data_IF_905383112404
#
_entry.id   IF_905383112404
#
_cell.length_a   1.000
_cell.length_b   1.000
_cell.length_c   1.000
_cell.angle_alpha   90.00
_cell.angle_beta   90.00
_cell.angle_gamma   90.00
#
_symmetry.space_group_name_H-M   'P 1'
#
loop_
_entity.id
_entity.type
_entity.pdbx_description
1 polymer ?
#
# COMPACT_ATOMS: atom_id res chain seq x y z
N UNK A 1 32.04 -78.06 -39.87
CA UNK A 1 33.17 -77.14 -40.06
C UNK A 1 31.37 -76.14 -39.71
N UNK A 2 30.95 -75.82 -38.39
CA UNK A 2 30.35 -75.08 -38.17
C UNK A 2 30.66 -73.38 -38.34
N UNK A 3 30.24 -72.47 -39.05
CA UNK A 3 30.23 -71.18 -39.04
C UNK A 3 29.27 -70.14 -37.94
N UNK A 4 30.36 -69.69 -37.24
CA UNK A 4 29.57 -69.02 -36.42
C UNK A 4 29.50 -67.79 -36.56
N UNK A 5 27.97 -66.96 -37.10
CA UNK A 5 27.79 -65.60 -37.27
C UNK A 5 27.55 -64.81 -36.10
N UNK A 6 28.76 -63.87 -36.02
CA UNK A 6 28.35 -62.96 -34.75
C UNK A 6 27.92 -61.86 -35.02
N UNK A 7 26.81 -61.62 -34.48
CA UNK A 7 25.81 -60.08 -34.34
C UNK A 7 26.29 -59.28 -33.40
N UNK A 8 26.91 -58.04 -33.84
CA UNK A 8 27.26 -57.31 -33.02
C UNK A 8 26.46 -56.08 -32.88
N UNK A 9 25.89 -56.55 -31.73
CA UNK A 9 24.67 -54.53 -31.30
C UNK A 9 25.19 -53.51 -30.59
N UNK A 10 25.48 -52.84 -31.82
CA UNK A 10 25.68 -51.27 -31.67
C UNK A 10 24.95 -50.56 -30.45
N UNK A 11 25.12 -50.70 -29.44
CA UNK A 11 24.80 -49.76 -28.21
C UNK A 11 25.22 -48.68 -28.17
N UNK A 12 24.41 -47.88 -29.08
CA UNK A 12 24.86 -46.17 -29.32
C UNK A 12 24.66 -45.70 -27.51
N UNK A 13 25.50 -45.66 -27.09
CA UNK A 13 25.41 -44.91 -25.84
C UNK A 13 25.82 -43.32 -25.98
N UNK A 14 24.71 -42.33 -26.11
CA UNK A 14 24.93 -41.20 -26.26
C UNK A 14 25.46 -40.89 -24.79
N UNK A 15 26.81 -40.31 -24.91
CA UNK A 15 27.02 -39.86 -23.85
C UNK A 15 26.92 -38.18 -23.94
N UNK A 16 26.00 -37.75 -22.84
CA UNK A 16 25.87 -36.72 -22.35
C UNK A 16 26.53 -36.36 -21.64
N UNK A 17 27.53 -35.20 -21.67
CA UNK A 17 29.08 -35.35 -20.84
C UNK A 17 28.50 -34.05 -19.82
N UNK A 18 27.92 -35.02 -19.04
CA UNK A 18 27.57 -34.38 -17.52
C UNK A 18 28.56 -33.80 -17.12
N UNK A 19 28.33 -32.17 -16.88
CA UNK A 19 29.15 -31.47 -16.48
C UNK A 19 28.92 -31.45 -15.06
N UNK A 20 30.35 -32.31 -13.82
CA UNK A 20 30.05 -32.73 -12.51
C UNK A 20 30.00 -31.31 -11.74
N UNK A 21 29.78 -30.13 -12.25
CA UNK A 21 30.14 -29.10 -11.57
C UNK A 21 28.87 -27.97 -11.41
N UNK A 22 27.90 -28.53 -11.63
CA UNK A 22 26.04 -27.99 -12.36
C UNK A 22 25.54 -28.97 -10.83
N UNK A 23 24.99 -27.97 -10.22
CA UNK A 23 24.23 -28.91 -9.22
C UNK A 23 23.26 -29.21 -10.19
N UNK A 24 22.85 -30.32 -10.04
CA UNK A 24 21.62 -30.97 -11.00
C UNK A 24 20.28 -30.36 -10.20
N UNK A 25 19.38 -29.72 -10.73
CA UNK A 25 18.27 -29.19 -10.39
C UNK A 25 17.37 -30.12 -10.58
N UNK A 26 16.98 -30.87 -9.41
CA UNK A 26 16.14 -32.35 -9.43
C UNK A 26 14.82 -31.36 -9.98
N UNK A 27 14.51 -31.93 -11.29
CA UNK A 27 13.37 -31.30 -11.94
C UNK A 27 12.13 -31.64 -11.35
N UNK A 28 11.79 -32.06 -10.53
CA UNK A 28 10.80 -33.12 -9.70
C UNK A 28 10.84 -32.18 -7.91
N UNK A 29 11.37 -31.55 -8.02
CA UNK A 29 11.29 -30.49 -6.93
C UNK A 29 10.35 -29.41 -6.60
N UNK A 30 8.58 -29.40 -6.10
CA UNK A 30 8.01 -28.17 -6.13
C UNK A 30 8.90 -26.90 -6.23
N UNK A 31 9.26 -26.00 -6.88
CA UNK A 31 9.88 -24.41 -6.72
C UNK A 31 9.07 -23.93 -6.03
N UNK A 32 9.24 -23.11 -4.80
CA UNK A 32 8.37 -21.81 -4.13
C UNK A 32 7.99 -20.70 -5.08
N UNK A 33 7.47 -20.11 -4.76
CA UNK A 33 7.09 -18.59 -5.20
C UNK A 33 7.44 -18.05 -3.98
N UNK A 34 8.53 -17.25 -4.55
CA UNK A 34 9.10 -15.64 -4.26
C UNK A 34 8.86 -14.69 -4.92
N UNK A 35 8.56 -13.38 -4.22
CA UNK A 35 9.02 -11.80 -4.76
C UNK A 35 9.84 -11.25 -4.46
N UNK A 36 10.59 -10.39 -5.14
CA UNK A 36 10.54 -9.26 -4.65
C UNK A 36 10.03 -8.05 -4.20
N UNK A 37 9.78 -7.24 -4.00
CA UNK A 37 9.02 -5.74 -4.23
C UNK A 37 9.60 -4.95 -4.51
N UNK A 38 8.69 -3.56 -4.72
CA UNK A 38 9.05 -2.47 -4.93
C UNK A 38 8.09 -1.69 -4.56
N UNK A 39 8.02 -0.40 -3.74
CA UNK A 39 6.88 0.63 -3.46
C UNK A 39 7.16 2.07 -4.27
N UNK A 40 5.75 2.05 -5.00
CA UNK A 40 6.25 3.40 -6.04
C UNK A 40 6.57 4.22 -4.69
N UNK A 41 7.88 4.56 -5.04
CA UNK A 41 8.61 5.71 -3.62
C UNK A 41 7.38 6.63 -2.80
N UNK A 42 7.77 6.60 -1.29
CA UNK A 42 7.25 7.75 -0.79
C UNK A 42 8.18 7.84 0.11
N UNK A 43 8.87 9.07 0.67
CA UNK A 43 8.95 9.33 2.18
C UNK A 43 8.20 10.40 3.20
N UNK A 44 7.75 9.96 3.85
CA UNK A 44 7.42 10.98 5.33
C UNK A 44 7.28 9.50 6.58
N UNK A 45 7.37 10.41 7.82
CA UNK A 45 7.07 9.53 8.91
C UNK A 45 5.79 9.27 8.91
N UNK A 46 6.00 8.08 9.69
CA UNK A 46 4.27 7.08 10.52
C UNK A 46 3.15 6.58 10.03
N UNK A 47 3.46 6.55 8.65
CA UNK A 47 2.54 5.39 8.17
C UNK A 47 3.87 4.81 6.79
N UNK A 48 3.18 3.28 6.04
CA UNK A 48 4.41 3.11 5.59
C UNK A 48 5.48 4.14 4.74
N UNK A 49 6.46 4.26 5.51
CA UNK A 49 7.28 5.30 4.84
C UNK A 49 8.63 4.91 4.53
N UNK A 50 8.75 4.59 2.69
CA UNK A 50 9.97 3.84 2.96
C UNK A 50 9.36 3.33 1.25
N UNK A 51 10.52 3.87 0.59
CA UNK A 51 10.56 3.03 -0.94
C UNK A 51 10.04 1.12 -0.51
N UNK A 52 10.48 0.58 0.31
CA UNK A 52 10.95 -0.54 0.62
C UNK A 52 10.29 -0.98 1.97
N UNK A 53 9.65 -2.43 1.84
CA UNK A 53 8.90 -3.37 2.90
C UNK A 53 10.33 -3.71 3.96
N UNK A 54 9.87 -3.56 5.43
CA UNK A 54 10.71 -4.01 6.61
C UNK A 54 10.46 -5.43 7.08
N UNK A 55 11.31 -5.86 7.52
CA UNK A 55 11.54 -7.31 7.83
C UNK A 55 9.96 -7.94 8.82
N UNK A 56 9.95 -8.65 8.98
CA UNK A 56 8.35 -9.00 9.08
C UNK A 56 7.41 -8.46 8.84
N UNK A 57 6.87 -7.55 7.62
CA UNK A 57 5.77 -6.99 7.32
C UNK A 57 5.58 -8.43 6.00
N UNK A 58 4.18 -8.31 6.40
CA UNK A 58 3.24 -9.57 6.02
C UNK A 58 2.36 -8.69 4.86
N UNK A 59 1.86 -9.28 3.78
CA UNK A 59 1.41 -9.21 2.52
C UNK A 59 0.54 -10.29 2.16
N UNK A 60 -1.07 -9.97 1.85
CA UNK A 60 -1.95 -11.11 1.44
C UNK A 60 -1.60 -11.12 0.18
N UNK A 61 -1.48 -12.78 -0.68
CA UNK A 61 -1.53 -13.15 -1.87
C UNK A 61 -2.74 -13.87 -2.54
N UNK A 62 -3.62 -13.12 -3.25
CA UNK A 62 -4.34 -14.08 -4.14
C UNK A 62 -3.36 -14.42 -5.68
N UNK A 63 -3.47 -16.13 -5.67
CA UNK A 63 -3.31 -16.37 -7.27
C UNK A 63 -4.19 -17.20 -7.88
N UNK A 64 -3.70 -17.10 -9.52
CA UNK A 64 -4.85 -17.78 -10.36
C UNK A 64 -4.23 -18.52 -11.26
N UNK A 65 -4.53 -19.55 -12.08
CA UNK A 65 -3.37 -20.54 -12.72
C UNK A 65 -4.57 -20.20 -13.97
N UNK A 66 -3.83 -19.71 -15.85
CA UNK A 66 -5.01 -19.62 -17.20
C UNK A 66 -3.72 -19.56 -17.76
N UNK A 67 -4.36 -19.00 -18.63
CA UNK A 67 -3.43 -18.37 -20.09
C UNK A 67 -4.01 -16.79 -19.93
N UNK A 68 -5.46 -16.36 -19.02
CA UNK A 68 -5.88 -15.51 -19.33
C UNK A 68 -6.18 -14.54 -17.82
N UNK A 69 -5.78 -13.78 -17.28
CA UNK A 69 -6.35 -13.46 -15.81
C UNK A 69 -7.68 -13.62 -15.68
N UNK A 70 -8.04 -14.35 -14.46
CA UNK A 70 -9.65 -14.11 -14.06
C UNK A 70 -10.07 -13.06 -13.87
N UNK A 71 -11.48 -13.38 -15.16
CA UNK A 71 -12.86 -12.15 -15.76
C UNK A 71 -14.33 -12.53 -15.06
N UNK A 72 -14.72 -13.45 -14.76
CA UNK A 72 -16.13 -13.81 -14.36
C UNK A 72 -16.11 -14.94 -13.67
N UNK A 73 -15.02 -15.62 -12.83
CA UNK A 73 -14.78 -16.81 -11.80
C UNK A 73 -13.54 -16.57 -10.97
N UNK A 74 -14.16 -16.13 -9.48
CA UNK A 74 -12.83 -16.09 -8.52
C UNK A 74 -13.24 -17.13 -6.96
N UNK A 75 -13.49 -18.16 -7.62
CA UNK A 75 -13.95 -19.29 -6.03
C UNK A 75 -12.68 -20.22 -6.09
N UNK A 76 -11.74 -20.26 -6.95
CA UNK A 76 -11.46 -21.45 -7.02
C UNK A 76 -9.55 -20.49 -7.56
N UNK A 77 -9.37 -19.85 -6.63
CA UNK A 77 -8.02 -19.65 -6.32
C UNK A 77 -6.71 -20.51 -6.19
N UNK A 78 -5.91 -20.81 -6.69
CA UNK A 78 -4.42 -21.97 -6.73
C UNK A 78 -4.05 -21.27 -4.63
N UNK A 79 -4.04 -20.22 -4.64
CA UNK A 79 -3.79 -19.74 -3.64
C UNK A 79 -4.94 -18.11 -3.09
N UNK A 80 -5.49 -18.29 -1.82
CA UNK A 80 -6.61 -17.80 -1.07
C UNK A 80 -6.07 -16.91 -0.02
N UNK A 81 -5.57 -15.90 0.13
CA UNK A 81 -5.08 -15.12 0.44
C UNK A 81 -3.86 -15.37 1.68
N UNK A 82 -2.75 -15.88 0.70
CA UNK A 82 -1.78 -16.77 1.41
C UNK A 82 -1.26 -15.69 2.02
N UNK A 83 -0.24 -15.42 3.58
CA UNK A 83 0.45 -14.63 3.91
C UNK A 83 1.84 -14.84 3.28
N UNK A 84 2.65 -13.70 2.88
CA UNK A 84 4.06 -13.87 2.85
C UNK A 84 4.48 -12.95 3.38
N UNK A 85 5.97 -13.10 4.26
CA UNK A 85 6.31 -12.30 5.15
C UNK A 85 7.90 -11.64 4.22
N UNK A 86 8.03 -10.85 4.17
CA UNK A 86 9.00 -10.19 4.02
C UNK A 86 10.31 -10.23 5.21
N UNK A 87 11.70 -10.30 4.19
CA UNK A 87 12.42 -11.09 4.58
C UNK A 87 14.04 -11.05 3.74
N UNK A 88 15.12 -10.63 3.78
CA UNK A 88 16.32 -10.29 3.13
C UNK A 88 16.02 -10.28 1.84
N UNK A 89 15.19 -9.24 1.58
CA UNK A 89 14.77 -8.49 0.33
C UNK A 89 13.84 -9.05 -0.71
N UNK A 90 13.07 -10.13 0.25
CA UNK A 90 12.09 -10.65 -0.50
C UNK A 90 10.83 -11.08 0.43
N UNK A 91 9.86 -11.40 -0.32
CA UNK A 91 8.54 -12.38 0.28
C UNK A 91 8.24 -13.61 -0.18
N UNK A 92 8.60 -14.29 1.18
CA UNK A 92 7.88 -15.65 1.01
C UNK A 92 7.12 -16.33 1.97
N UNK A 93 6.70 -17.62 1.69
CA UNK A 93 5.98 -18.61 2.77
C UNK A 93 6.40 -19.69 2.74
N UNK A 94 5.61 -20.34 4.07
CA UNK A 94 6.12 -21.93 3.92
C UNK A 94 4.60 -22.51 3.31
N UNK A 95 3.95 -21.83 3.07
CA UNK A 95 2.58 -22.30 2.65
C UNK A 95 2.73 -23.44 1.16
N UNK A 96 2.39 -24.53 1.43
CA UNK A 96 2.61 -25.23 0.48
C UNK A 96 1.99 -25.52 -1.04
N UNK A 97 0.88 -24.78 -1.17
CA UNK A 97 0.60 -24.41 -2.46
C UNK A 97 0.79 -23.67 -2.86
N UNK A 98 1.96 -22.35 -2.32
CA UNK A 98 2.73 -21.61 -2.95
C UNK A 98 3.75 -22.18 -3.81
N UNK A 99 4.17 -22.62 -5.40
CA UNK A 99 4.72 -23.23 -5.87
C UNK A 99 4.53 -23.02 -7.83
N UNK A 100 5.95 -23.01 -8.12
CA UNK A 100 5.38 -22.87 -9.27
C UNK A 100 5.01 -24.33 -10.30
N UNK A 101 3.54 -24.23 -11.45
CA UNK A 101 2.86 -25.13 -11.87
C UNK A 101 3.86 -24.97 -13.34
N UNK A 102 4.65 -26.46 -13.71
CA UNK A 102 4.97 -25.97 -15.09
C UNK A 102 3.64 -26.19 -15.86
N UNK A 103 4.47 -25.36 -17.07
CA UNK A 103 3.44 -24.57 -18.44
C UNK A 103 2.35 -23.96 -18.23
N UNK A 104 2.18 -23.70 -16.63
CA UNK A 104 0.91 -22.51 -16.50
C UNK A 104 1.53 -21.03 -16.46
N UNK A 105 0.72 -20.19 -16.83
CA UNK A 105 0.47 -18.66 -16.76
C UNK A 105 -0.18 -18.58 -15.18
N UNK A 106 0.79 -17.66 -14.08
CA UNK A 106 0.47 -17.69 -12.60
C UNK A 106 -0.22 -15.78 -12.93
N UNK A 107 -1.35 -15.35 -12.20
CA UNK A 107 -1.83 -14.08 -11.90
C UNK A 107 -1.68 -14.02 -10.68
N UNK A 108 -1.13 -13.30 -9.87
CA UNK A 108 -1.55 -12.76 -8.38
C UNK A 108 -1.53 -11.20 -8.19
N UNK A 109 -2.38 -11.47 -7.01
CA UNK A 109 -2.81 -10.17 -6.49
C UNK A 109 -2.43 -10.08 -5.17
N UNK A 110 -1.86 -8.57 -5.07
CA UNK A 110 -1.04 -8.25 -3.49
C UNK A 110 -1.58 -7.50 -2.82
N UNK A 111 -1.95 -7.34 -2.04
CA UNK A 111 -2.10 -6.17 -0.99
C UNK A 111 -1.52 -6.20 0.62
N UNK A 112 -1.37 -5.02 1.23
CA UNK A 112 -0.90 -4.54 2.79
C UNK A 112 -1.50 -3.91 2.96
N UNK A 113 -2.18 -3.92 4.80
CA UNK A 113 -1.46 -5.05 5.32
C UNK A 113 -2.03 -6.32 5.09
N UNK A 114 -1.47 -7.22 5.30
CA UNK A 114 -2.33 -8.77 5.49
C UNK A 114 -3.75 -8.83 6.62
N UNK A 115 -4.91 -8.71 5.84
CA UNK A 115 -6.33 -8.66 6.11
C UNK A 115 -6.48 -10.02 6.94
N UNK A 116 -7.35 -10.37 7.59
CA UNK A 116 -8.30 -11.94 7.98
C UNK A 116 -9.67 -11.94 7.50
N UNK A 117 -10.08 -12.68 7.00
CA UNK A 117 -11.81 -12.87 7.61
C UNK A 117 -13.11 -11.91 8.42
N UNK A 118 -11.90 -11.88 9.49
CA UNK A 118 -12.33 -11.20 10.68
C UNK A 118 -11.48 -9.65 10.48
N UNK A 119 -12.36 -8.32 11.10
CA UNK A 119 -11.55 -7.22 11.23
C UNK A 119 -10.71 -6.89 11.90
N UNK A 120 -9.44 -6.92 11.42
CA UNK A 120 -8.49 -6.24 12.59
C UNK A 120 -8.00 -5.02 12.03
N UNK A 121 -7.24 -4.36 13.22
CA UNK A 121 -6.98 -2.70 12.61
C UNK A 121 -7.80 -2.25 11.66
N UNK A 122 -8.85 -1.80 11.13
CA UNK A 122 -9.37 -1.22 10.68
C UNK A 122 -9.62 -2.37 8.71
N UNK A 123 -8.94 -3.08 8.63
CA UNK A 123 -9.14 -4.46 7.54
C UNK A 123 -9.76 -5.40 7.64
N UNK A 124 -10.57 -5.91 6.31
CA UNK A 124 -11.13 -7.21 6.41
C UNK A 124 -11.22 -8.03 5.25
N UNK A 125 -10.39 -9.17 4.76
CA UNK A 125 -10.71 -10.22 4.01
C UNK A 125 -12.20 -10.31 3.28
N UNK A 126 -12.50 -10.51 2.33
CA UNK A 126 -13.66 -11.05 2.19
C UNK A 126 -13.30 -11.85 0.45
N UNK A 127 -13.06 -13.44 0.42
CA UNK A 127 -13.12 -14.09 -0.18
C UNK A 127 -13.67 -14.13 -1.54
N UNK A 128 -12.96 -14.66 -2.52
CA UNK A 128 -13.64 -14.33 -4.02
C UNK A 128 -15.19 -15.30 -4.32
N UNK A 129 -16.17 -15.31 -4.91
CA UNK A 129 -16.96 -16.20 -5.61
C UNK A 129 -17.28 -16.27 -6.93
N UNK A 130 -18.12 -17.27 -7.58
CA UNK A 130 -17.81 -17.44 -8.91
C UNK A 130 -18.58 -15.86 -9.67
N UNK A 131 -18.42 -15.15 -9.12
CA UNK A 131 -19.09 -13.76 -9.69
C UNK A 131 -18.56 -12.18 -9.11
N UNK A 132 -18.27 -13.04 -7.89
CA UNK A 132 -17.94 -11.31 -7.10
C UNK A 132 -16.41 -11.55 -6.98
N UNK A 133 -15.52 -10.43 -7.11
CA UNK A 133 -13.90 -10.99 -7.23
C UNK A 133 -13.64 -10.29 -5.34
N UNK A 134 -12.37 -11.21 -4.97
CA UNK A 134 -12.10 -10.64 -4.08
C UNK A 134 -12.24 -9.32 -3.35
N UNK A 135 -12.33 -9.00 -2.37
CA UNK A 135 -12.21 -7.52 -1.74
C UNK A 135 -10.93 -7.38 -0.69
N UNK A 136 -10.50 -6.34 -0.23
CA UNK A 136 -10.18 -5.88 1.34
C UNK A 136 -11.10 -4.57 1.63
N UNK A 137 -11.89 -4.85 2.40
CA UNK A 137 -12.36 -3.43 3.21
C UNK A 137 -11.81 -2.67 3.35
N UNK A 138 -11.65 -1.70 4.13
CA UNK A 138 -11.00 -0.38 4.91
C UNK A 138 -12.10 0.38 5.69
N UNK A 139 -11.34 0.65 7.25
CA UNK A 139 -12.51 1.31 8.05
C UNK A 139 -10.93 2.74 8.78
N UNK A 140 -12.16 3.87 8.40
CA UNK A 140 -11.29 4.90 9.55
C UNK A 140 -11.43 4.99 10.23
N UNK A 141 -10.72 4.67 11.76
CA UNK A 141 -11.09 5.14 13.21
C UNK A 141 -10.96 6.60 13.40
N UNK A 142 -11.77 6.54 14.25
CA UNK A 142 -11.68 7.73 15.20
C UNK A 142 -9.95 8.18 16.09
N UNK A 143 -9.67 9.35 15.86
CA UNK A 143 -8.61 9.40 16.54
C UNK A 143 -6.95 10.15 16.10
N UNK A 144 -6.13 9.80 16.26
CA UNK A 144 -5.08 10.34 15.38
C UNK A 144 -4.53 9.92 13.98
N UNK A 145 -4.91 8.85 13.42
CA UNK A 145 -4.30 7.64 12.46
C UNK A 145 -5.12 7.94 11.28
N UNK A 146 -6.64 7.92 11.46
CA UNK A 146 -7.55 7.97 10.44
C UNK A 146 -7.65 6.18 10.48
N UNK A 147 -6.59 5.38 9.33
CA UNK A 147 -5.99 4.35 8.71
C UNK A 147 -5.32 4.00 9.64
N UNK A 148 -5.12 2.96 10.45
CA UNK A 148 -3.82 2.88 11.16
C UNK A 148 -2.51 2.42 10.28
N UNK A 149 -2.82 1.80 9.21
CA UNK A 149 -1.83 1.25 8.31
C UNK A 149 -2.16 1.90 7.03
N UNK A 150 -1.04 1.53 5.99
CA UNK A 150 -1.26 2.08 4.57
C UNK A 150 -1.99 1.17 3.78
N UNK A 151 -2.85 1.28 2.83
CA UNK A 151 -3.30 0.29 2.29
C UNK A 151 -2.65 0.59 0.76
N UNK A 152 -1.75 -0.66 0.56
CA UNK A 152 -0.96 -1.05 -0.64
C UNK A 152 -1.78 -2.24 -1.84
N UNK A 153 -1.55 -1.80 -2.88
CA UNK A 153 -2.02 -2.84 -4.12
C UNK A 153 -0.96 -3.19 -5.05
N UNK A 154 -0.82 -4.46 -5.60
CA UNK A 154 -0.24 -4.43 -6.60
C UNK A 154 -0.87 -5.68 -7.45
N UNK A 155 -0.29 -5.86 -8.79
CA UNK A 155 -0.68 -7.65 -9.70
C UNK A 155 0.47 -7.66 -9.94
N UNK A 156 0.38 -8.41 -10.39
CA UNK A 156 1.80 -9.60 -11.14
C UNK A 156 0.93 -10.43 -12.11
N UNK A 157 1.41 -10.47 -13.39
CA UNK A 157 1.22 -11.69 -14.60
C UNK A 157 2.56 -12.33 -14.82
N UNK A 158 3.06 -13.47 -14.81
CA UNK A 158 4.24 -14.37 -14.68
C UNK A 158 4.23 -14.57 -16.51
N UNK A 159 5.22 -14.89 -17.02
CA UNK A 159 5.34 -15.93 -18.00
C UNK A 159 4.92 -17.32 -17.81
N UNK A 160 4.43 -18.11 -18.88
CA UNK A 160 4.70 -20.15 -18.37
C UNK A 160 6.15 -20.08 -17.87
N UNK A 161 5.57 -20.87 -16.64
CA UNK A 161 6.76 -21.39 -16.07
C UNK A 161 7.52 -23.04 -16.48
N UNK A 162 8.78 -22.81 -17.24
CA UNK A 162 9.05 -23.73 -18.23
C UNK A 162 10.32 -24.43 -17.18
N UNK A 163 9.89 -24.28 -16.24
CA UNK A 163 11.41 -25.21 -15.05
C UNK A 163 12.74 -24.66 -14.89
N UNK A 164 12.89 -22.98 -15.68
CA UNK A 164 13.93 -22.67 -15.36
C UNK A 164 13.99 -21.42 -14.36
N UNK A 165 15.00 -21.80 -13.29
CA UNK A 165 14.67 -20.99 -11.71
C UNK A 165 14.62 -19.58 -11.69
N UNK A 166 15.84 -19.46 -12.64
CA UNK A 166 16.23 -17.90 -12.66
C UNK A 166 15.21 -16.90 -13.45
N UNK A 167 14.53 -17.23 -14.14
CA UNK A 167 13.35 -16.57 -14.35
C UNK A 167 12.45 -16.07 -13.86
N UNK A 168 12.38 -16.57 -12.61
CA UNK A 168 11.36 -17.02 -11.50
C UNK A 168 11.57 -16.74 -10.17
N UNK A 169 12.73 -16.30 -10.31
CA UNK A 169 13.92 -15.73 -8.83
C UNK A 169 12.81 -14.55 -8.48
N UNK A 170 12.85 -13.86 -7.23
CA UNK A 170 12.29 -12.67 -6.68
C UNK A 170 12.94 -11.47 -6.89
N UNK A 171 14.34 -11.77 -7.88
CA UNK A 171 14.65 -10.62 -8.14
C UNK A 171 13.94 -10.05 -10.02
N UNK A 172 13.41 -10.90 -10.40
CA UNK A 172 12.59 -10.93 -11.47
C UNK A 172 11.10 -10.77 -11.36
N UNK A 173 10.57 -11.49 -10.26
CA UNK A 173 9.06 -11.62 -10.09
C UNK A 173 8.80 -10.63 -9.18
N UNK A 174 9.19 -9.45 -9.52
CA UNK A 174 8.58 -8.18 -8.63
C UNK A 174 6.88 -7.25 -8.35
N UNK A 175 6.45 -7.33 -7.35
CA UNK A 175 5.53 -6.45 -6.84
C UNK A 175 6.09 -5.24 -6.99
N UNK A 176 5.00 -4.56 -7.77
CA UNK A 176 4.87 -3.63 -7.52
C UNK A 176 3.92 -2.28 -6.87
N UNK A 177 3.65 -1.92 -5.68
CA UNK A 177 2.99 -1.48 -4.67
C UNK A 177 2.40 -0.34 -4.99
N UNK A 178 1.26 -0.04 -5.07
CA UNK A 178 0.75 1.43 -5.63
C UNK A 178 -0.26 1.80 -4.64
N UNK A 179 -0.11 2.56 -3.43
CA UNK A 179 -0.89 3.54 -2.64
C UNK A 179 -2.48 3.89 -2.65
N UNK A 180 -3.39 3.04 -1.88
CA UNK A 180 -4.60 3.24 -2.39
C UNK A 180 -5.52 4.36 -2.08
N UNK A 181 -5.01 4.89 -0.57
CA UNK A 181 -5.63 5.87 0.45
C UNK A 181 -4.72 6.98 0.10
N UNK A 182 -5.42 7.86 0.39
CA UNK A 182 -4.81 9.47 0.76
C UNK A 182 -4.01 9.87 1.89
N UNK A 183 -3.42 10.80 2.18
CA UNK A 183 -2.73 11.18 3.53
C UNK A 183 -2.98 13.00 3.27
N UNK A 184 -3.23 13.38 4.56
CA UNK A 184 -3.30 14.69 4.90
C UNK A 184 -1.86 14.58 5.57
N UNK A 185 -1.38 16.03 5.70
CA UNK A 185 -0.55 16.49 6.52
C UNK A 185 -0.78 17.97 6.91
N UNK A 186 -0.39 18.71 7.94
CA UNK A 186 -0.38 19.85 8.75
C UNK A 186 0.56 20.74 8.41
N UNK A 187 0.56 22.11 7.92
CA UNK A 187 1.41 23.00 8.26
C UNK A 187 0.83 24.27 9.06
N UNK A 188 1.46 24.83 10.15
CA UNK A 188 0.70 25.70 10.60
C UNK A 188 1.89 27.23 10.87
N UNK A 189 1.79 28.47 10.43
CA UNK A 189 2.75 29.53 10.19
C UNK A 189 2.17 30.97 10.40
N UNK A 190 2.91 31.89 11.33
CA UNK A 190 2.06 32.75 11.44
C UNK A 190 2.23 34.06 10.55
N UNK A 191 1.50 34.88 9.84
CA UNK A 191 1.53 35.83 8.94
C UNK A 191 2.67 36.91 8.96
N UNK A 192 2.53 37.30 10.06
CA UNK A 192 3.25 38.42 10.46
C UNK A 192 3.79 38.56 12.25
N UNK A 193 4.68 39.48 12.27
CA UNK A 193 5.05 39.88 13.75
C UNK A 193 4.35 40.16 14.87
N UNK A 194 3.16 40.95 14.18
CA UNK A 194 2.10 41.01 14.79
C UNK A 194 1.10 40.06 15.80
N UNK A 195 1.31 38.86 15.25
CA UNK A 195 1.27 37.19 15.69
C UNK A 195 1.56 37.52 17.09
N UNK A 196 1.58 37.20 17.92
CA UNK A 196 2.05 36.78 19.00
C UNK A 196 3.01 34.69 19.09
N UNK A 197 3.97 34.85 19.46
CA UNK A 197 4.50 33.80 19.44
C UNK A 197 2.91 32.76 20.39
N UNK A 198 2.75 32.04 19.12
CA UNK A 198 1.41 31.24 19.25
C UNK A 198 1.70 29.95 19.61
N UNK A 199 1.16 28.91 20.62
CA UNK A 199 1.51 27.84 21.06
C UNK A 199 0.51 27.00 20.46
N UNK A 200 0.34 26.06 19.64
CA UNK A 200 -0.44 25.38 18.70
C UNK A 200 -0.66 23.94 19.95
N UNK A 201 -1.35 23.69 20.25
CA UNK A 201 -1.66 22.58 21.05
C UNK A 201 -2.53 21.51 20.64
N UNK A 202 -3.71 21.47 19.42
CA UNK A 202 -4.22 20.70 18.73
C UNK A 202 -4.83 21.23 17.26
N UNK A 203 -5.33 20.04 16.84
CA UNK A 203 -6.09 20.26 15.51
C UNK A 203 -7.02 19.46 15.85
N UNK A 204 -7.89 19.03 15.44
CA UNK A 204 -8.82 18.07 15.03
C UNK A 204 -9.66 18.84 13.44
N UNK A 205 -9.86 17.93 12.95
CA UNK A 205 -11.31 17.87 11.80
C UNK A 205 -12.09 16.53 11.64
N UNK A 206 -12.92 16.52 10.66
CA UNK A 206 -14.02 15.39 10.20
C UNK A 206 -13.92 15.06 9.06
N UNK A 207 -14.01 13.51 8.75
CA UNK A 207 -14.04 13.29 7.35
C UNK A 207 -15.94 12.36 6.85
N UNK A 208 -16.15 12.37 5.97
CA UNK A 208 -17.73 12.07 5.63
C UNK A 208 -17.41 10.75 5.26
N UNK A 209 -16.30 9.93 4.90
CA UNK A 209 -16.36 8.39 4.22
C UNK A 209 -15.73 7.82 5.68
N UNK A 210 -16.24 6.60 6.11
CA UNK A 210 -15.87 5.69 6.99
C UNK A 210 -15.05 4.51 6.18
N UNK A 211 -16.04 3.90 5.40
CA UNK A 211 -15.61 2.66 4.99
C UNK A 211 -14.77 2.70 3.44
N UNK A 212 -14.45 1.82 2.99
CA UNK A 212 -13.86 1.87 1.33
C UNK A 212 -13.50 0.17 1.18
N UNK A 213 -13.52 0.00 -0.27
CA UNK A 213 -13.66 -1.69 -0.36
C UNK A 213 -12.70 -1.55 -1.79
N UNK A 214 -11.54 -2.28 -1.66
CA UNK A 214 -10.81 -2.51 -2.91
C UNK A 214 -10.64 -4.19 -3.35
N UNK A 215 -11.19 -3.45 -4.35
CA UNK A 215 -11.40 -5.25 -5.28
C UNK A 215 -9.83 -5.51 -5.85
N UNK A 216 -9.90 -6.73 -5.27
CA UNK A 216 -8.03 -6.95 -5.60
C UNK A 216 -7.68 -7.62 -7.01
N UNK A 217 -8.47 -8.04 -7.63
CA UNK A 217 -8.37 -8.14 -9.66
C UNK A 217 -8.19 -7.00 -10.12
N UNK A 218 -8.87 -5.89 -9.74
CA UNK A 218 -8.77 -4.46 -10.47
C UNK A 218 -7.93 -2.77 -9.99
N UNK A 219 -7.75 -3.40 -8.68
CA UNK A 219 -7.00 -2.65 -7.61
C UNK A 219 -7.87 -1.25 -7.46
N UNK A 220 -9.52 -1.63 -8.21
CA UNK A 220 -10.01 -0.12 -7.76
C UNK A 220 -10.30 0.18 -6.52
N UNK A 221 -10.14 1.46 -5.68
CA UNK A 221 -11.02 1.34 -4.96
C UNK A 221 -12.72 2.13 -4.18
N UNK A 222 -13.20 1.49 -4.13
CA UNK A 222 -14.98 1.92 -3.59
C UNK A 222 -15.39 2.83 -2.72
N UNK A 223 -15.48 3.88 -2.28
CA UNK A 223 -16.25 4.27 -1.35
C UNK A 223 -17.47 3.48 -0.58
N UNK A 224 -17.51 3.84 0.51
CA UNK A 224 -18.51 3.44 1.14
C UNK A 224 -19.91 4.54 1.25
N UNK A 225 -20.92 4.39 1.81
CA UNK A 225 -21.70 5.73 1.79
C UNK A 225 -21.25 6.51 2.86
N UNK A 226 -21.75 7.77 1.90
CA UNK A 226 -21.42 8.90 2.43
C UNK A 226 -21.86 9.17 4.02
N UNK A 227 -21.28 9.50 4.95
CA UNK A 227 -21.87 10.03 6.25
C UNK A 227 -22.13 11.27 6.46
N UNK A 228 -23.59 11.65 7.12
CA UNK A 228 -23.97 13.24 7.42
C UNK A 228 -23.01 13.29 9.02
N UNK A 229 -23.63 15.08 8.71
CA UNK A 229 -22.93 15.72 10.29
C UNK A 229 -22.92 14.84 11.67
N UNK A 230 -23.72 14.47 11.62
CA UNK A 230 -24.08 13.88 13.30
C UNK A 230 -22.91 13.01 13.62
N UNK A 231 -23.01 11.90 12.32
CA UNK A 231 -21.65 10.34 12.28
C UNK A 231 -20.45 10.49 11.70
N UNK A 232 -20.43 11.99 11.05
CA UNK A 232 -18.52 11.95 10.50
C UNK A 232 -17.89 11.40 11.57
N UNK A 233 -16.28 11.04 10.76
CA UNK A 233 -15.87 10.63 11.99
C UNK A 233 -14.41 11.90 12.04
N UNK A 234 -14.54 11.90 13.94
CA UNK A 234 -13.22 12.71 13.73
C UNK A 234 -12.17 12.28 13.79
N UNK A 235 -11.00 12.77 13.43
CA UNK A 235 -9.51 12.78 13.38
C UNK A 235 -8.93 13.86 14.52
N UNK A 236 -8.33 13.76 14.96
CA UNK A 236 -7.44 15.03 15.98
C UNK A 236 -5.99 14.56 16.81
N UNK A 237 -5.69 15.48 16.75
CA UNK A 237 -4.28 14.89 18.09
C UNK A 237 -3.96 16.25 18.67
N UNK A 238 -3.75 16.02 20.33
CA UNK A 238 -2.99 17.25 21.27
C UNK A 238 -1.71 16.51 21.35
N UNK A 239 -1.43 17.81 21.55
CA UNK A 239 -0.12 17.87 21.52
C UNK A 239 0.21 17.56 23.24
N UNK A 240 1.30 16.52 23.60
CA UNK A 240 2.07 17.09 25.40
C UNK A 240 2.18 18.32 25.37
N UNK A 241 3.27 18.71 23.58
CA UNK A 241 4.17 19.66 24.79
C UNK A 241 4.28 20.83 23.19
N UNK A 242 3.37 21.86 23.40
CA UNK A 242 2.65 23.36 22.75
C UNK A 242 3.77 23.41 21.60
N UNK A 243 3.27 23.69 20.42
CA UNK A 243 4.65 23.75 19.26
C UNK A 243 4.27 25.07 18.88
N UNK A 244 5.66 26.03 18.95
CA UNK A 244 5.99 26.98 18.72
C UNK A 244 5.20 27.67 17.09
N UNK A 245 4.74 28.58 16.97
CA UNK A 245 4.05 28.60 15.40
C UNK A 245 4.89 30.12 15.04
N UNK A 246 6.05 29.74 13.62
CA UNK A 246 6.91 30.91 13.72
C UNK A 246 6.11 31.16 11.72
N UNK A 247 7.13 32.78 11.64
CA UNK A 247 6.17 32.84 9.92
C UNK A 247 6.90 31.81 9.40
N UNK A 248 6.69 31.48 8.07
CA UNK A 248 7.18 30.85 7.18
C UNK A 248 8.21 30.66 7.08
N UNK A 249 9.16 29.57 6.67
CA UNK A 249 10.69 29.56 6.58
C UNK A 249 11.64 29.07 7.56
N UNK A 250 10.91 28.86 8.47
CA UNK A 250 11.85 29.35 10.13
C UNK A 250 11.20 28.04 11.11
N UNK A 251 10.69 26.46 10.80
CA UNK A 251 10.61 25.88 11.99
C UNK A 251 9.02 26.28 12.21
N UNK A 252 8.63 25.18 10.78
CA UNK A 252 7.03 25.68 10.90
C UNK A 252 6.38 24.30 12.04
N UNK A 253 5.07 24.42 12.88
CA UNK A 253 4.28 23.54 13.61
C UNK A 253 4.01 22.69 12.64
N UNK A 254 4.06 21.52 12.85
CA UNK A 254 3.27 20.23 12.30
C UNK A 254 2.24 19.55 12.73
N UNK A 255 1.94 20.19 14.09
CA UNK A 255 0.89 19.77 14.58
C UNK A 255 1.50 18.33 15.40
N UNK A 256 2.59 18.07 15.61
CA UNK A 256 3.57 17.16 16.29
C UNK A 256 3.51 16.01 14.90
N UNK A 257 3.85 16.34 13.94
CA UNK A 257 3.44 15.49 12.17
C UNK A 257 2.54 14.66 12.48
N UNK A 258 1.34 15.36 12.61
CA UNK A 258 -0.39 14.71 12.73
C UNK A 258 -0.18 14.41 11.35
N UNK A 259 -0.51 13.64 10.96
CA UNK A 259 -0.53 12.91 9.05
C UNK A 259 -1.52 11.79 9.25
N UNK A 260 -3.03 11.92 9.45
CA UNK A 260 -3.95 11.15 9.22
C UNK A 260 -3.88 10.19 7.43
N UNK A 261 -4.14 9.28 8.07
CA UNK A 261 -5.10 8.70 6.35
C UNK A 261 -6.09 8.45 6.47
N UNK A 262 -6.74 8.55 5.37
CA UNK A 262 -8.13 8.82 4.67
C UNK A 262 -8.38 8.49 3.77
N UNK A 263 -9.63 7.96 3.20
CA UNK A 263 -10.18 7.02 2.31
C UNK A 263 -10.50 8.70 0.90
N UNK A 264 -9.84 8.34 -0.19
CA UNK A 264 -9.52 9.00 -1.76
C UNK A 264 -10.87 9.46 -1.42
N UNK A 265 -11.04 11.17 -2.08
CA UNK A 265 -12.26 11.45 -2.18
C UNK A 265 -13.31 12.29 -1.11
N UNK A 266 -12.98 12.29 0.18
CA UNK A 266 -13.58 12.43 1.54
C UNK A 266 -13.26 13.91 1.13
N UNK A 267 -14.28 14.32 1.88
CA UNK A 267 -14.93 16.18 2.19
C UNK A 267 -14.19 15.97 4.13
N UNK A 268 -13.43 16.89 3.82
CA UNK A 268 -13.29 17.40 5.14
C UNK A 268 -13.71 18.72 5.92
N UNK A 269 -13.98 18.82 7.00
CA UNK A 269 -15.24 19.45 7.66
C UNK A 269 -15.01 19.83 9.55
N UNK A 270 -15.29 20.65 9.85
CA UNK A 270 -15.19 21.18 11.18
C UNK A 270 -13.60 21.32 11.30
N UNK A 271 -12.36 21.60 10.48
CA UNK A 271 -11.36 21.72 10.61
C UNK A 271 -11.17 23.02 12.04
N UNK A 272 -10.43 22.70 13.04
CA UNK A 272 -10.13 23.78 14.59
C UNK A 272 -8.59 23.24 14.77
N UNK A 273 -7.87 24.50 15.08
CA UNK A 273 -6.86 24.57 15.79
C UNK A 273 -7.07 25.40 17.07
N UNK A 274 -6.46 24.26 18.20
CA UNK A 274 -6.30 25.41 19.86
C UNK A 274 -5.00 26.01 20.10
N UNK A 275 -4.96 27.02 19.75
CA UNK A 275 -3.52 28.08 19.89
C UNK A 275 -3.82 28.91 21.22
N UNK A 276 -3.24 29.35 22.00
CA UNK A 276 -3.20 29.36 23.66
C UNK A 276 -4.33 29.56 23.74
N UNK A 277 -5.06 28.18 24.46
CA UNK A 277 -6.17 27.83 25.06
C UNK A 277 -7.37 28.56 23.93
N UNK A 278 -7.17 29.26 23.22
CA UNK A 278 -8.57 29.67 21.94
C UNK A 278 -8.41 28.20 20.85
N UNK A 279 -9.73 27.77 20.79
CA UNK A 279 -10.29 26.93 19.46
C UNK A 279 -10.51 28.29 18.31
N UNK A 280 -9.47 28.05 17.28
CA UNK A 280 -9.80 29.04 15.85
C UNK A 280 -10.66 27.91 15.00
N UNK A 281 -11.25 28.15 14.13
CA UNK A 281 -12.37 27.35 12.89
C UNK A 281 -11.20 27.71 11.95
N UNK A 282 -11.31 26.81 10.61
CA UNK A 282 -10.81 27.15 9.93
C UNK A 282 -12.20 26.61 8.55
N UNK A 283 -12.70 27.71 7.96
CA UNK A 283 -13.77 28.13 7.48
C UNK A 283 -13.59 28.15 5.72
N UNK A 284 -14.46 27.51 4.88
CA UNK A 284 -14.24 26.95 3.22
C UNK A 284 -13.17 26.28 3.01
N UNK A 285 -13.79 24.91 3.17
CA UNK A 285 -12.68 23.79 3.09
C UNK A 285 -12.82 23.01 2.22
N UNK A 286 -13.59 23.47 1.31
CA UNK A 286 -14.61 22.81 0.06
C UNK A 286 -13.19 22.50 -1.19
N UNK A 287 -12.55 23.43 -1.21
CA UNK A 287 -11.53 23.58 -2.24
C UNK A 287 -10.51 21.94 -2.15
N UNK A 288 -10.37 21.19 -0.97
CA UNK A 288 -9.72 20.27 -0.53
C UNK A 288 -10.15 19.01 -1.43
N UNK A 289 -9.50 18.42 -2.11
CA UNK A 289 -9.27 17.60 -2.57
C UNK A 289 -8.28 16.07 -2.17
N UNK A 290 -8.48 15.12 -1.69
CA UNK A 290 -7.80 14.04 -1.67
C UNK A 290 -8.19 12.70 -2.52
N UNK A 291 -6.74 12.72 -3.67
CA UNK A 291 -6.33 11.70 -4.28
C UNK A 291 -6.03 10.42 -3.94
N UNK A 292 -6.22 9.29 -4.29
CA UNK A 292 -5.39 8.25 -4.57
C UNK A 292 -3.95 8.55 -4.38
N UNK A 293 -3.20 7.66 -3.54
CA UNK A 293 -1.49 8.03 -3.85
C UNK A 293 -1.23 9.48 -3.26
N UNK A 294 -2.15 10.44 -3.08
CA UNK A 294 -1.40 11.63 -2.62
C UNK A 294 -0.95 12.11 -1.27
N UNK A 295 -0.25 12.84 -0.66
CA UNK A 295 -0.03 13.64 0.28
C UNK A 295 -0.68 15.00 0.34
N UNK A 296 -1.79 15.62 0.38
CA UNK A 296 -2.18 17.08 0.58
C UNK A 296 -1.84 17.12 2.27
N UNK A 297 -0.49 18.81 1.67
CA UNK A 297 -0.27 19.34 3.29
C UNK A 297 -1.30 20.56 3.22
N UNK A 298 -2.44 20.42 3.97
CA UNK A 298 -2.94 21.97 4.36
C UNK A 298 -1.65 22.82 5.53
N UNK A 299 -1.66 23.63 4.71
CA UNK A 299 -0.82 24.87 5.55
C UNK A 299 -1.89 25.94 5.63
N UNK A 300 -1.90 26.06 7.07
CA UNK A 300 -3.13 27.69 7.62
C UNK A 300 -1.86 28.10 8.38
N UNK A 301 -2.60 29.42 7.59
CA UNK A 301 -1.81 30.84 8.27
C UNK A 301 -2.47 31.26 9.34
N UNK A 302 -2.25 31.73 10.37
CA UNK A 302 -3.22 32.45 11.55
C UNK A 302 -2.23 33.60 11.16
N UNK A 303 -3.70 35.04 11.29
CA UNK A 303 -3.41 36.39 11.23
C UNK A 303 -3.88 37.17 12.46
N UNK A 304 -3.66 37.54 12.86
CA UNK A 304 -4.32 38.93 13.79
C UNK A 304 -6.27 38.88 13.77
N UNK A 305 -6.42 38.51 12.32
CA UNK A 305 -8.03 38.59 12.15
C UNK A 305 -8.53 37.11 12.39
N UNK A 306 -7.52 36.03 12.36
CA UNK A 306 -7.92 34.62 12.24
C UNK A 306 -7.24 33.63 11.76
N UNK A 307 -7.63 32.79 10.77
CA UNK A 307 -7.02 31.68 9.80
C UNK A 307 -7.55 31.76 8.82
N UNK A 308 -6.30 31.61 7.83
CA UNK A 308 -6.51 31.43 6.39
C UNK A 308 -6.17 30.14 6.05
N UNK A 309 -6.03 29.45 5.00
CA UNK A 309 -5.43 27.85 4.86
C UNK A 309 -5.38 28.17 3.17
N UNK A 310 -4.11 27.54 2.87
CA UNK A 310 -4.14 27.16 1.98
C UNK A 310 -3.58 25.16 1.50
N UNK A 311 -4.14 25.01 0.09
CA UNK A 311 -3.46 23.29 0.42
C UNK A 311 -2.28 23.12 -1.08
N UNK A 312 -1.29 22.51 -0.62
CA UNK A 312 -0.68 22.13 -1.55
C UNK A 312 -0.32 20.70 -1.38
N UNK A 313 -0.78 19.78 -3.17
CA UNK A 313 -0.40 18.44 -3.31
C UNK A 313 0.65 18.08 -3.69
N UNK A 314 1.15 16.73 -2.73
CA UNK A 314 2.11 16.20 -3.43
C UNK A 314 2.01 15.03 -3.85
N UNK A 315 2.56 14.12 -5.13
CA UNK A 315 2.77 12.59 -5.09
C UNK A 315 2.80 12.20 -3.92
N UNK A 316 2.54 11.04 -3.27
CA UNK A 316 2.87 10.16 -2.28
C UNK A 316 4.18 9.78 -2.65
N UNK A 317 4.65 9.79 -4.49
CA UNK A 317 5.51 9.45 -4.45
C UNK A 317 6.75 10.03 -5.40
N UNK A 318 6.89 11.74 -4.51
CA UNK A 318 7.40 12.47 -4.91
C UNK A 318 9.06 12.71 -3.97
N UNK A 319 10.01 12.52 -4.25
CA UNK A 319 11.26 13.17 -3.45
C UNK A 319 11.38 14.60 -4.65
N UNK A 320 11.16 15.52 -4.00
CA UNK A 320 10.96 17.17 -4.90
C UNK A 320 9.81 18.16 -4.13
N UNK A 321 10.39 19.25 -3.79
CA UNK A 321 9.25 20.14 -3.69
C UNK A 321 8.95 21.10 -4.90
N UNK A 322 7.93 20.13 -5.65
CA UNK A 322 7.18 20.48 -6.45
C UNK A 322 6.20 21.65 -6.10
N UNK A 323 6.54 23.39 -6.54
CA UNK A 323 5.94 24.45 -6.39
C UNK A 323 4.76 23.83 -7.30
N UNK A 324 3.39 23.54 -6.81
CA UNK A 324 2.61 23.61 -8.22
C UNK A 324 1.87 24.83 -7.35
N UNK A 325 1.47 25.84 -7.65
CA UNK A 325 0.68 26.70 -7.88
C UNK A 325 -0.85 26.31 -8.89
N UNK A 326 -1.93 26.18 -7.94
CA UNK A 326 -3.21 26.01 -8.73
C UNK A 326 -3.97 26.90 -8.61
N UNK A 327 -4.43 27.53 -10.06
CA UNK A 327 -4.91 28.84 -10.52
C UNK A 327 -6.12 28.32 -10.29
#
# INVERSE_FOLDING_TARGET
MISMLAMAAMVSCTNEIENPDQPQVNQNEPTPIEFGSSILAVQTKAAKTGTAFSDNEIIGIIGFKGDAAPNADYSSPFMDNISFTYATNKFATTNASAVWERNATHHFYAYYPLATTTETNGYKYTAGTASVAPTVSVTVQTGEEGVKQDLLWSNLTSKKFTGASTEFSADKMKLQFAHKLARIAFKVVKKDENVPESALKAVSFKVDYKDASLNLITGELTKGSQITDANKISLSKTLTTAETITEDGSGNATCGDFSPIIIPGTAISDLTLTINEQTLTVSDLSTLTFKEGDITTVTITVNSKGVEFSAAITDWTSTGAGTGTVE
#
